data_IF_341368962062
#
_entry.id   IF_341368962062
#
_cell.length_a   1.000
_cell.length_b   1.000
_cell.length_c   1.000
_cell.angle_alpha   90.00
_cell.angle_beta   90.00
_cell.angle_gamma   90.00
#
_symmetry.space_group_name_H-M   'P 1'
#
loop_
_entity.id
_entity.type
_entity.pdbx_description
1 polymer ?
#
# COMPACT_ATOMS: atom_id res chain seq x y z
N UNK A 1 35.83 75.23 71.27
CA UNK A 1 34.81 75.05 70.13
C UNK A 1 35.27 74.90 68.69
N UNK A 2 36.61 75.28 68.17
CA UNK A 2 37.07 74.92 66.80
C UNK A 2 37.20 73.36 66.41
N UNK A 3 37.51 73.04 67.62
CA UNK A 3 38.64 71.52 67.06
C UNK A 3 37.26 70.32 67.37
N UNK A 4 36.09 70.61 67.97
CA UNK A 4 34.72 69.40 67.93
C UNK A 4 34.20 69.81 66.47
N UNK A 5 34.75 70.91 65.52
CA UNK A 5 34.02 70.85 64.43
C UNK A 5 34.54 70.21 63.44
N UNK A 6 36.19 70.30 63.65
CA UNK A 6 37.11 69.11 62.63
C UNK A 6 37.04 67.78 62.66
N UNK A 7 36.20 67.27 63.91
CA UNK A 7 36.47 65.70 64.35
C UNK A 7 34.97 65.25 64.23
N UNK A 8 34.04 66.01 63.49
CA UNK A 8 32.63 65.50 63.01
C UNK A 8 32.92 65.22 61.26
N UNK A 9 33.77 66.48 60.95
CA UNK A 9 33.97 66.46 59.20
C UNK A 9 34.44 64.84 58.72
N UNK A 10 35.40 64.41 59.58
CA UNK A 10 36.51 62.91 59.35
C UNK A 10 35.40 61.72 58.99
N UNK A 11 34.47 61.72 60.51
CA UNK A 11 33.43 60.64 60.66
C UNK A 11 32.20 60.43 59.70
N UNK A 12 32.12 61.54 58.92
CA UNK A 12 31.08 61.65 57.47
C UNK A 12 31.34 61.31 56.24
N UNK A 13 33.20 61.42 56.16
CA UNK A 13 33.82 60.97 54.81
C UNK A 13 33.34 59.28 54.24
N UNK A 14 33.76 58.64 56.07
CA UNK A 14 33.60 57.02 55.70
C UNK A 14 32.37 56.68 55.21
N UNK A 15 31.06 57.72 55.50
CA UNK A 15 29.79 56.53 55.67
C UNK A 15 28.83 56.80 54.32
N UNK A 16 29.55 57.66 53.18
CA UNK A 16 29.20 58.15 51.96
C UNK A 16 29.58 57.35 51.06
N UNK A 17 30.42 55.98 50.39
CA UNK A 17 30.80 54.93 49.51
C UNK A 17 30.20 54.16 49.63
N UNK A 18 29.29 53.91 51.04
CA UNK A 18 28.41 52.32 51.30
C UNK A 18 27.09 51.98 50.49
N UNK A 19 26.44 52.97 50.61
CA UNK A 19 24.84 53.35 50.00
C UNK A 19 24.57 52.88 48.91
N UNK A 20 25.36 52.49 47.66
CA UNK A 20 25.13 51.96 46.39
C UNK A 20 25.01 50.78 45.76
N UNK A 21 25.56 50.05 46.86
CA UNK A 21 25.90 48.76 46.62
C UNK A 21 24.77 47.35 47.09
N UNK A 22 23.80 48.28 47.98
CA UNK A 22 22.91 47.49 48.19
C UNK A 22 21.39 47.13 47.80
N UNK A 23 21.47 48.03 46.74
CA UNK A 23 20.26 48.91 45.46
C UNK A 23 20.02 47.59 44.16
N UNK A 24 20.92 46.53 44.03
CA UNK A 24 20.45 45.33 43.38
C UNK A 24 20.69 44.30 43.15
N UNK A 25 20.46 43.81 44.41
CA UNK A 25 20.32 42.29 44.39
C UNK A 25 18.56 41.65 44.96
N UNK A 26 18.13 42.08 44.38
CA UNK A 26 16.51 41.92 44.20
C UNK A 26 15.77 42.15 43.13
N UNK A 27 16.37 40.87 42.14
CA UNK A 27 15.57 40.76 41.16
C UNK A 27 15.55 39.51 41.10
N UNK A 28 14.91 38.89 42.01
CA UNK A 28 14.17 37.38 42.18
C UNK A 28 13.36 36.93 40.67
N UNK A 29 14.69 36.53 40.21
CA UNK A 29 14.00 35.48 38.96
C UNK A 29 12.69 34.69 39.51
N UNK A 30 11.55 34.94 39.02
CA UNK A 30 10.13 34.67 39.24
C UNK A 30 10.19 33.60 38.41
N UNK A 31 10.62 32.13 37.80
CA UNK A 31 10.74 31.39 37.70
C UNK A 31 8.93 30.72 37.54
N UNK A 32 8.54 31.13 36.49
CA UNK A 32 7.32 30.38 36.39
C UNK A 32 7.32 29.60 35.82
N UNK A 33 7.02 28.85 36.94
CA UNK A 33 6.67 27.41 37.40
C UNK A 33 5.50 26.49 36.19
N UNK A 34 5.55 26.21 34.99
CA UNK A 34 5.59 25.80 33.81
C UNK A 34 4.89 24.47 34.67
N UNK A 35 3.63 24.35 34.96
CA UNK A 35 3.15 23.41 35.53
C UNK A 35 2.96 21.87 34.78
N UNK A 36 4.15 21.23 34.58
CA UNK A 36 4.08 20.06 33.86
C UNK A 36 2.71 19.16 34.16
N UNK A 37 1.58 19.06 33.30
CA UNK A 37 0.52 18.44 33.46
C UNK A 37 1.40 17.06 33.07
N UNK A 38 1.25 16.27 34.32
CA UNK A 38 1.18 14.81 33.23
C UNK A 38 0.07 14.17 33.16
N UNK A 39 0.00 13.15 33.02
CA UNK A 39 -0.65 12.43 32.27
C UNK A 39 -1.27 11.22 33.52
N UNK A 40 -2.67 11.13 33.65
CA UNK A 40 -2.85 10.63 34.87
C UNK A 40 -3.09 9.05 34.23
N UNK A 41 -3.10 8.31 35.56
CA UNK A 41 -3.48 6.74 35.92
C UNK A 41 -4.79 6.21 34.95
N UNK A 42 -5.68 6.98 35.31
CA UNK A 42 -7.08 6.81 34.89
C UNK A 42 -7.62 7.41 33.71
N UNK A 43 -6.90 8.79 33.02
CA UNK A 43 -7.02 8.91 31.52
C UNK A 43 -6.60 7.55 30.90
N UNK A 44 -5.12 7.46 31.18
CA UNK A 44 -4.83 5.99 29.98
C UNK A 44 -5.66 4.53 30.33
N UNK A 45 -6.42 4.38 31.77
CA UNK A 45 -7.19 3.44 31.51
C UNK A 45 -8.56 3.48 30.54
N UNK A 46 -9.26 4.44 30.69
CA UNK A 46 -9.92 5.04 29.98
C UNK A 46 -9.87 5.20 28.53
N UNK A 47 -8.69 5.37 28.10
CA UNK A 47 -7.86 5.57 26.27
C UNK A 47 -8.19 3.95 26.25
N UNK A 48 -7.53 3.09 27.01
CA UNK A 48 -7.43 1.47 26.60
C UNK A 48 -8.80 0.82 26.49
N UNK A 49 -9.43 1.28 27.30
CA UNK A 49 -10.66 0.57 27.00
C UNK A 49 -12.07 0.93 26.51
N UNK A 50 -11.46 2.78 25.81
CA UNK A 50 -12.54 2.60 24.76
C UNK A 50 -11.74 1.95 23.12
N UNK A 51 -10.54 1.69 23.76
CA UNK A 51 -9.44 1.00 22.39
C UNK A 51 -9.78 -0.47 21.99
N UNK A 52 -10.25 -0.88 23.76
CA UNK A 52 -10.26 -2.70 23.71
C UNK A 52 -11.61 -2.88 22.93
N UNK A 53 -13.02 -2.16 23.21
CA UNK A 53 -14.08 -1.76 22.87
C UNK A 53 -14.41 -1.56 21.57
N UNK A 54 -13.78 -0.74 20.57
CA UNK A 54 -13.64 -0.77 19.38
C UNK A 54 -12.86 -1.25 18.57
N UNK A 55 -11.87 -2.05 19.21
CA UNK A 55 -11.44 -3.08 18.27
C UNK A 55 -12.19 -3.94 18.07
N UNK A 56 -13.29 -4.45 19.00
CA UNK A 56 -14.24 -5.92 19.13
C UNK A 56 -15.15 -5.44 17.62
N UNK A 57 -15.14 -4.28 17.05
CA UNK A 57 -16.16 -3.95 16.12
C UNK A 57 -15.60 -3.46 14.99
N UNK A 58 -14.16 -3.76 14.87
CA UNK A 58 -13.47 -3.23 13.61
C UNK A 58 -12.64 -4.61 12.79
N UNK A 59 -13.50 -5.43 13.11
CA UNK A 59 -12.64 -6.64 12.62
C UNK A 59 -12.83 -7.01 11.36
N UNK A 60 -13.29 -6.06 10.43
CA UNK A 60 -14.43 -6.34 9.61
C UNK A 60 -15.04 -7.69 9.12
N UNK A 61 -16.01 -7.78 8.51
CA UNK A 61 -16.11 -8.96 7.55
C UNK A 61 -15.93 -9.31 5.98
N UNK A 62 -14.71 -8.89 5.81
CA UNK A 62 -14.41 -8.97 4.67
C UNK A 62 -14.28 -9.95 3.95
N UNK A 63 -13.95 -11.36 4.63
CA UNK A 63 -13.44 -12.63 4.01
C UNK A 63 -14.44 -13.24 3.36
N UNK A 64 -15.80 -13.26 3.04
CA UNK A 64 -16.48 -13.67 2.27
C UNK A 64 -17.13 -12.90 0.62
N UNK A 65 -16.05 -12.01 0.36
CA UNK A 65 -16.50 -11.04 -0.79
C UNK A 65 -15.20 -11.45 -1.56
N UNK A 66 -14.09 -11.73 -1.29
CA UNK A 66 -13.01 -12.29 -2.04
C UNK A 66 -13.10 -13.32 -3.03
N UNK A 67 -13.65 -14.68 -2.38
CA UNK A 67 -13.60 -15.13 -3.46
C UNK A 67 -14.33 -15.26 -4.39
N UNK A 68 -15.73 -14.45 -4.73
CA UNK A 68 -16.60 -13.98 -5.83
C UNK A 68 -15.19 -12.84 -6.65
N UNK A 69 -14.92 -11.98 -5.80
CA UNK A 69 -13.87 -10.79 -6.56
C UNK A 69 -12.96 -11.36 -7.26
N UNK A 70 -12.11 -12.95 -6.82
CA UNK A 70 -11.53 -13.30 -7.24
C UNK A 70 -11.51 -13.84 -8.83
N UNK A 71 -12.80 -14.46 -8.91
CA UNK A 71 -13.27 -15.04 -9.98
C UNK A 71 -13.24 -14.22 -10.93
N UNK A 72 -13.87 -13.22 -10.97
CA UNK A 72 -14.71 -11.68 -11.24
C UNK A 72 -12.95 -11.34 -11.99
N UNK A 73 -12.36 -11.19 -11.35
CA UNK A 73 -10.79 -10.80 -11.72
C UNK A 73 -10.02 -11.68 -12.70
N UNK A 74 -10.18 -12.67 -12.32
CA UNK A 74 -9.68 -14.19 -13.60
C UNK A 74 -10.80 -13.96 -14.79
N UNK A 75 -11.85 -13.26 -15.18
CA UNK A 75 -12.52 -13.39 -16.21
C UNK A 75 -12.09 -12.16 -16.68
N UNK A 76 -11.82 -11.04 -15.94
CA UNK A 76 -11.43 -9.89 -16.72
C UNK A 76 -10.10 -10.41 -17.29
N UNK A 77 -9.43 -10.36 -16.44
CA UNK A 77 -7.40 -11.30 -17.12
C UNK A 77 -7.84 -11.89 -18.18
N UNK A 78 -8.35 -13.24 -17.96
CA UNK A 78 -8.95 -13.70 -19.28
C UNK A 78 -9.92 -13.09 -20.53
N UNK A 79 -10.23 -12.16 -20.66
CA UNK A 79 -11.19 -10.94 -21.45
C UNK A 79 -9.90 -10.38 -21.99
N UNK A 80 -8.78 -10.11 -21.55
CA UNK A 80 -8.09 -9.13 -22.08
C UNK A 80 -6.71 -10.09 -22.82
N UNK A 81 -6.62 -11.48 -22.35
CA UNK A 81 -5.79 -12.42 -22.86
C UNK A 81 -6.67 -12.81 -24.59
N UNK A 82 -7.75 -12.99 -24.14
CA UNK A 82 -8.90 -13.11 -25.89
C UNK A 82 -8.73 -12.26 -26.47
N UNK A 83 -8.62 -10.74 -26.13
CA UNK A 83 -8.34 -9.60 -27.26
C UNK A 83 -6.97 -9.56 -27.64
N UNK A 84 -6.30 -9.87 -26.92
CA UNK A 84 -5.00 -10.34 -27.49
C UNK A 84 -4.60 -11.33 -28.63
N UNK A 85 -5.20 -12.63 -28.26
CA UNK A 85 -5.37 -13.33 -28.82
C UNK A 85 -6.17 -13.06 -30.66
N UNK A 86 -7.59 -12.47 -30.65
CA UNK A 86 -7.67 -11.91 -31.36
C UNK A 86 -7.66 -10.93 -31.84
N UNK A 87 -6.87 -10.22 -31.78
CA UNK A 87 -5.82 -9.37 -32.77
C UNK A 87 -4.57 -10.40 -33.08
N UNK A 88 -4.01 -11.33 -32.56
CA UNK A 88 -3.00 -12.26 -33.07
C UNK A 88 -3.88 -12.80 -34.51
N UNK A 89 -5.07 -13.25 -34.39
CA UNK A 89 -5.73 -14.11 -35.06
C UNK A 89 -5.97 -12.84 -36.30
N UNK A 90 -6.14 -12.02 -36.09
CA UNK A 90 -6.75 -11.04 -37.26
C UNK A 90 -5.39 -10.21 -38.45
N UNK A 91 -4.29 -10.64 -37.37
CA UNK A 91 -2.86 -10.06 -38.28
C UNK A 91 -2.32 -11.23 -38.96
N UNK A 92 -2.84 -12.38 -38.54
CA UNK A 92 -1.79 -14.19 -39.48
C UNK A 92 -3.03 -14.80 -39.39
N UNK A 93 -4.79 -14.94 -39.88
CA UNK A 93 -5.37 -15.58 -40.36
C UNK A 93 -5.67 -16.59 -39.17
N UNK A 94 -4.58 -16.78 -38.26
CA UNK A 94 -4.87 -18.10 -37.47
C UNK A 94 -4.44 -18.17 -35.64
N UNK A 95 -4.93 -18.50 -35.42
CA UNK A 95 -4.56 -18.60 -33.45
C UNK A 95 -3.04 -19.14 -33.08
N UNK A 96 -2.48 -19.06 -31.92
CA UNK A 96 -1.33 -19.23 -31.75
C UNK A 96 -1.67 -21.20 -31.41
N UNK A 97 -0.79 -22.36 -31.88
CA UNK A 97 -0.94 -23.61 -31.89
C UNK A 97 -0.59 -23.63 -30.21
N UNK A 98 -1.33 -24.95 -29.60
CA UNK A 98 -1.02 -25.01 -28.26
C UNK A 98 0.14 -25.57 -27.67
N UNK A 99 0.99 -25.83 -28.63
CA UNK A 99 2.35 -25.95 -28.32
C UNK A 99 3.09 -24.62 -28.10
N UNK A 100 3.06 -23.40 -28.91
CA UNK A 100 3.32 -22.11 -28.84
C UNK A 100 2.48 -21.70 -27.23
N UNK A 101 1.86 -21.40 -27.14
CA UNK A 101 0.71 -21.03 -26.31
C UNK A 101 1.17 -19.78 -25.97
N UNK A 102 0.59 -19.71 -24.63
CA UNK A 102 0.02 -17.79 -24.81
C UNK A 102 1.75 -16.78 -24.51
N UNK A 103 3.53 -17.49 -25.00
CA UNK A 103 4.35 -16.82 -25.09
C UNK A 103 4.38 -16.16 -26.69
N UNK A 104 3.47 -16.88 -27.28
CA UNK A 104 3.63 -16.42 -28.89
C UNK A 104 2.87 -14.97 -28.83
N UNK A 105 2.20 -14.37 -27.67
CA UNK A 105 1.80 -13.39 -27.76
C UNK A 105 2.68 -12.27 -26.93
N UNK A 106 3.91 -12.58 -26.63
CA UNK A 106 5.20 -11.53 -26.79
C UNK A 106 6.11 -11.90 -27.70
N UNK A 107 6.52 -12.90 -28.46
CA UNK A 107 7.37 -12.98 -29.77
C UNK A 107 6.97 -13.27 -30.62
N UNK A 108 7.04 -13.55 -31.98
CA UNK A 108 7.09 -14.21 -32.84
C UNK A 108 7.75 -15.82 -32.75
N UNK A 109 6.73 -17.23 -32.69
CA UNK A 109 7.67 -18.30 -32.44
C UNK A 109 7.82 -18.70 -33.88
N UNK A 110 7.43 -18.35 -34.88
CA UNK A 110 7.54 -18.55 -36.40
C UNK A 110 7.91 -17.81 -37.30
N UNK A 111 8.46 -17.15 -38.14
CA UNK A 111 8.46 -16.12 -38.68
C UNK A 111 7.70 -16.66 -40.32
N UNK A 112 8.06 -17.74 -40.70
CA UNK A 112 7.46 -18.63 -41.60
C UNK A 112 5.79 -19.04 -41.40
N UNK A 113 5.38 -19.35 -40.36
CA UNK A 113 3.95 -19.46 -40.30
C UNK A 113 3.66 -18.07 -39.79
N UNK A 114 3.95 -17.37 -39.26
CA UNK A 114 3.15 -15.91 -38.91
C UNK A 114 4.18 -14.49 -39.19
N UNK A 115 3.75 -14.30 -40.81
CA UNK A 115 4.73 -13.16 -41.43
C UNK A 115 4.33 -11.58 -40.92
N UNK A 116 2.85 -12.11 -40.94
CA UNK A 116 2.77 -10.61 -40.67
C UNK A 116 2.40 -10.42 -38.90
N UNK A 117 2.99 -10.85 -38.02
CA UNK A 117 3.31 -10.86 -36.80
C UNK A 117 3.71 -9.06 -36.18
N UNK A 118 2.92 -8.60 -35.39
CA UNK A 118 2.89 -7.54 -34.94
C UNK A 118 4.54 -7.35 -34.29
N UNK A 119 5.27 -5.97 -34.79
CA UNK A 119 6.51 -5.74 -34.59
C UNK A 119 7.01 -5.83 -33.28
N UNK A 120 6.18 -5.15 -32.35
CA UNK A 120 6.07 -4.91 -30.97
C UNK A 120 5.39 -5.83 -29.39
N UNK A 121 4.98 -7.15 -30.61
CA UNK A 121 4.16 -8.18 -29.79
C UNK A 121 2.58 -7.92 -29.41
N UNK A 122 1.79 -8.47 -29.06
CA UNK A 122 0.32 -7.97 -28.90
C UNK A 122 0.27 -8.08 -27.13
N UNK A 123 1.36 -9.05 -25.97
CA UNK A 123 1.01 -8.07 -24.68
C UNK A 123 1.54 -6.49 -24.46
N UNK A 124 1.51 -5.93 -23.68
CA UNK A 124 1.51 -4.69 -23.20
C UNK A 124 3.04 -4.99 -22.24
N UNK A 125 2.44 -5.92 -21.10
CA UNK A 125 3.61 -6.18 -20.48
C UNK A 125 3.97 -7.59 -20.79
N UNK A 126 5.65 -7.70 -20.01
CA UNK A 126 6.49 -8.81 -20.53
C UNK A 126 6.03 -10.20 -19.59
N UNK A 127 5.29 -9.91 -18.75
CA UNK A 127 5.07 -11.42 -18.29
C UNK A 127 3.86 -12.15 -18.30
N UNK A 128 4.16 -13.41 -18.44
CA UNK A 128 2.79 -13.69 -18.94
C UNK A 128 1.57 -13.67 -18.35
N UNK A 129 0.54 -13.51 -18.20
CA UNK A 129 -1.15 -13.50 -17.50
C UNK A 129 -0.94 -14.46 -16.83
N UNK A 130 -1.28 -14.60 -15.56
CA UNK A 130 -1.25 -15.45 -14.75
C UNK A 130 -3.25 -15.14 -14.07
N UNK A 131 -3.59 -16.17 -13.40
CA UNK A 131 -5.13 -15.71 -12.90
C UNK A 131 -4.81 -15.23 -11.40
N UNK A 132 -5.58 -15.35 -10.61
CA UNK A 132 -5.57 -14.46 -8.82
C UNK A 132 -5.21 -15.37 -8.36
N UNK A 133 -4.82 -16.48 -8.49
CA UNK A 133 -3.81 -17.23 -7.43
C UNK A 133 -2.16 -17.97 -8.27
N UNK A 134 -1.94 -16.92 -9.23
CA UNK A 134 -0.54 -16.52 -9.62
C UNK A 134 -0.13 -17.96 -10.55
N UNK A 135 -1.45 -18.45 -10.90
CA UNK A 135 -1.02 -20.02 -11.94
C UNK A 135 -1.25 -19.38 -13.04
N UNK A 136 -0.56 -19.76 -14.29
CA UNK A 136 -0.75 -19.69 -15.53
C UNK A 136 -1.77 -20.05 -16.21
N UNK A 137 -2.40 -19.87 -17.25
CA UNK A 137 -3.57 -20.22 -18.28
C UNK A 137 -3.17 -21.07 -18.60
N UNK A 138 -3.82 -22.11 -18.92
CA UNK A 138 -4.05 -23.30 -19.76
C UNK A 138 -4.53 -23.04 -20.89
N UNK A 139 -4.09 -22.80 -21.82
CA UNK A 139 -4.16 -22.13 -23.31
C UNK A 139 -4.37 -23.67 -24.13
N UNK A 140 -5.55 -23.72 -24.91
CA UNK A 140 -5.94 -25.05 -25.83
C UNK A 140 -6.45 -24.18 -27.21
N UNK A 141 -5.73 -24.51 -28.51
CA UNK A 141 -6.13 -24.23 -29.73
C UNK A 141 -6.92 -25.42 -30.56
N UNK A 142 -7.81 -24.62 -31.38
CA UNK A 142 -8.10 -26.00 -32.09
C UNK A 142 -8.27 -25.31 -33.73
N UNK A 143 -7.58 -24.06 -33.66
CA UNK A 143 -6.85 -23.48 -35.05
C UNK A 143 -7.85 -22.12 -34.94
N UNK A 144 -9.08 -22.73 -35.31
CA UNK A 144 -10.11 -21.39 -35.75
C UNK A 144 -10.89 -21.20 -34.33
N UNK A 145 -10.65 -21.60 -33.30
CA UNK A 145 -11.26 -21.33 -31.66
C UNK A 145 -10.12 -21.33 -30.62
N UNK A 146 -10.35 -20.67 -29.84
CA UNK A 146 -9.11 -21.60 -28.49
C UNK A 146 -10.09 -21.17 -27.19
N UNK A 147 -9.54 -21.88 -26.51
CA UNK A 147 -10.04 -21.92 -24.73
C UNK A 147 -9.19 -21.64 -24.09
N UNK A 148 -9.27 -20.87 -23.19
CA UNK A 148 -8.74 -20.44 -21.77
C UNK A 148 -9.24 -21.11 -20.03
N UNK A 149 -8.47 -21.67 -19.58
CA UNK A 149 -9.11 -22.41 -18.22
C UNK A 149 -8.02 -21.82 -17.16
N UNK A 150 -8.48 -21.77 -16.21
CA UNK A 150 -7.46 -21.44 -14.97
C UNK A 150 -8.19 -22.72 -13.67
N UNK A 151 -7.04 -23.33 -13.41
CA UNK A 151 -7.21 -24.45 -12.74
C UNK A 151 -7.46 -23.78 -10.72
N UNK A 152 -8.16 -23.00 -11.09
CA UNK A 152 -8.63 -22.48 -9.54
C UNK A 152 -6.98 -22.56 -8.49
N UNK A 153 -7.63 -22.29 -7.04
CA UNK A 153 -6.66 -22.37 -6.03
C UNK A 153 -5.91 -23.60 -6.40
N UNK A 154 -6.15 -24.89 -6.28
CA UNK A 154 -5.70 -26.20 -6.00
C UNK A 154 -4.84 -26.70 -7.08
N UNK A 155 -5.01 -25.68 -8.24
CA UNK A 155 -4.18 -25.98 -9.68
C UNK A 155 -4.55 -27.56 -10.22
N UNK A 156 -5.35 -28.37 -9.89
CA UNK A 156 -5.73 -29.46 -10.76
C UNK A 156 -7.01 -29.28 -11.26
N UNK A 157 -7.29 -30.27 -12.27
CA UNK A 157 -8.47 -30.39 -13.09
C UNK A 157 -9.75 -30.55 -11.93
N UNK A 158 -10.81 -29.93 -12.26
CA UNK A 158 -11.91 -30.15 -11.37
C UNK A 158 -11.99 -29.19 -10.14
N UNK A 159 -12.40 -29.48 -8.38
CA UNK A 159 -12.88 -28.82 -7.43
C UNK A 159 -14.12 -28.04 -7.65
N UNK A 160 -14.36 -27.97 -6.11
CA UNK A 160 -15.63 -27.01 -5.89
C UNK A 160 -14.86 -25.28 -5.36
N UNK A 161 -15.66 -24.78 -5.00
CA UNK A 161 -15.75 -23.47 -4.77
C UNK A 161 -14.96 -22.65 -5.29
N UNK A 162 -13.26 -22.12 -4.46
CA UNK A 162 -12.21 -21.21 -5.05
C UNK A 162 -11.10 -22.24 -5.77
N UNK A 163 -11.61 -23.65 -5.78
CA UNK A 163 -10.96 -25.00 -6.43
C UNK A 163 -11.54 -24.87 -7.79
N UNK A 164 -12.87 -24.77 -7.83
CA UNK A 164 -13.21 -24.86 -9.20
C UNK A 164 -12.56 -24.21 -10.33
N UNK A 165 -12.54 -24.83 -11.64
CA UNK A 165 -12.31 -24.64 -12.72
C UNK A 165 -13.18 -23.60 -13.31
N UNK A 166 -12.28 -22.18 -13.74
CA UNK A 166 -12.68 -21.24 -14.26
C UNK A 166 -12.41 -21.15 -16.02
N UNK A 167 -13.46 -21.31 -16.62
CA UNK A 167 -13.37 -21.80 -18.57
C UNK A 167 -13.86 -20.41 -18.71
N UNK A 168 -13.41 -19.78 -19.87
CA UNK A 168 -13.13 -18.52 -20.41
C UNK A 168 -14.68 -18.05 -21.12
N UNK A 169 -15.09 -19.61 -21.48
CA UNK A 169 -16.86 -19.81 -22.32
C UNK A 169 -17.47 -19.21 -21.38
N UNK A 170 -17.21 -19.81 -19.72
CA UNK A 170 -18.13 -19.17 -18.93
C UNK A 170 -18.31 -17.79 -18.34
N UNK A 171 -16.81 -17.04 -18.98
CA UNK A 171 -16.73 -15.76 -18.14
C UNK A 171 -17.16 -15.12 -19.48
N UNK A 172 -17.11 -15.26 -20.94
CA UNK A 172 -17.82 -14.85 -21.85
C UNK A 172 -19.53 -14.22 -21.62
N UNK A 173 -20.00 -15.80 -21.12
CA UNK A 173 -21.49 -15.40 -20.96
C UNK A 173 -21.99 -14.76 -19.60
N UNK A 174 -20.82 -14.62 -18.82
CA UNK A 174 -21.61 -13.92 -17.34
C UNK A 174 -21.63 -12.38 -18.04
N UNK A 175 -22.82 -11.66 -17.86
CA UNK A 175 -23.07 -10.25 -18.64
C UNK A 175 -23.09 -9.57 -17.21
#
# INVERSE_FOLDING_TARGET
>A
MFEFLIQIREKNKILRNNKYFLLTKQIKSQQVKTLKNGFTLIELLIVIAILALLASLVVPKVIGSFDGAKKDLVCVQMKSVASMLDTFHLHNDKYPDTEEGLEALKSNPDEGKYSNYASGGYMKEKETPKDSWQTPFTYISTGKEFDLISLGADKKEGGEAENADIYFSKCSQSK
#
